data_IF_720619683807
#
_entry.id   IF_720619683807
#
_cell.length_a   1.000
_cell.length_b   1.000
_cell.length_c   1.000
_cell.angle_alpha   90.00
_cell.angle_beta   90.00
_cell.angle_gamma   90.00
#
_symmetry.space_group_name_H-M   'P 1'
#
loop_
_entity.id
_entity.type
_entity.pdbx_description
1 polymer ?
#
# COMPACT_ATOMS: atom_id res chain seq x y z
N UNK A 1 -24.60 2.17 12.36
CA UNK A 1 -24.91 1.93 10.84
C UNK A 1 -26.67 2.02 9.80
N UNK A 2 -26.67 2.64 9.22
CA UNK A 2 -28.19 2.24 8.13
C UNK A 2 -28.18 0.86 7.46
N UNK A 3 -29.22 -0.12 7.66
CA UNK A 3 -29.44 -1.22 7.32
C UNK A 3 -31.02 -0.95 6.16
N UNK A 4 -31.09 -1.89 5.21
CA UNK A 4 -32.32 -1.70 4.30
C UNK A 4 -32.99 -2.92 4.49
N UNK A 5 -34.23 -3.32 4.60
CA UNK A 5 -34.49 -4.36 4.32
C UNK A 5 -35.31 -4.56 2.96
N UNK A 6 -34.44 -5.74 2.34
CA UNK A 6 -34.73 -6.27 1.41
C UNK A 6 -36.20 -6.36 0.49
N UNK A 7 -37.55 -6.02 1.50
CA UNK A 7 -38.83 -6.73 0.94
C UNK A 7 -39.55 -5.09 1.18
N UNK A 8 -39.39 -4.48 1.79
CA UNK A 8 -40.08 -3.05 2.52
C UNK A 8 -39.16 -1.97 2.36
N UNK A 9 -37.96 -1.82 2.14
CA UNK A 9 -36.79 -0.38 1.45
C UNK A 9 -37.10 0.04 2.62
N UNK A 10 -37.68 -0.09 4.22
CA UNK A 10 -37.59 0.70 5.45
C UNK A 10 -36.06 0.73 5.59
N UNK A 11 -35.84 1.96 5.92
CA UNK A 11 -34.38 1.94 6.46
C UNK A 11 -34.21 1.92 8.06
N UNK A 12 -33.45 1.05 8.65
CA UNK A 12 -33.19 0.97 10.09
C UNK A 12 -31.43 1.81 10.72
N UNK A 13 -32.22 2.55 11.96
CA UNK A 13 -30.71 2.73 12.07
C UNK A 13 -30.26 1.91 13.21
N UNK A 14 -29.29 1.39 13.21
CA UNK A 14 -28.58 0.46 13.93
C UNK A 14 -27.11 0.32 14.87
N UNK A 15 -27.19 0.17 16.31
CA UNK A 15 -25.89 0.81 16.23
C UNK A 15 -24.79 -0.36 15.89
N UNK A 16 -23.56 -0.07 15.79
CA UNK A 16 -22.40 -0.55 14.72
C UNK A 16 -21.79 -2.01 15.57
N UNK A 17 -22.04 -2.16 16.99
CA UNK A 17 -21.66 -3.03 17.66
C UNK A 17 -22.88 -4.57 17.90
N UNK A 18 -24.30 -4.11 17.47
CA UNK A 18 -25.16 -4.93 17.06
C UNK A 18 -24.69 -5.88 16.26
N UNK A 19 -24.04 -5.57 14.83
CA UNK A 19 -23.99 -6.48 13.84
C UNK A 19 -22.70 -6.72 13.58
N UNK A 20 -21.69 -7.34 14.33
CA UNK A 20 -20.43 -8.09 14.23
C UNK A 20 -19.61 -8.23 12.56
N UNK A 21 -18.28 -7.95 12.24
CA UNK A 21 -17.71 -8.17 11.30
C UNK A 21 -18.19 -9.50 10.61
N UNK A 22 -18.55 -10.74 11.44
CA UNK A 22 -19.12 -12.28 10.73
C UNK A 22 -20.32 -11.78 9.98
N UNK A 23 -20.99 -11.18 10.10
CA UNK A 23 -22.55 -11.03 9.94
C UNK A 23 -23.65 -11.78 11.11
N UNK A 24 -24.71 -10.76 11.08
CA UNK A 24 -25.83 -11.40 11.81
C UNK A 24 -26.72 -11.72 11.09
N UNK A 25 -28.22 -12.31 11.13
CA UNK A 25 -29.43 -12.70 11.01
C UNK A 25 -30.04 -11.76 11.86
N UNK A 26 -30.97 -10.62 11.07
CA UNK A 26 -31.46 -9.39 10.97
C UNK A 26 -33.30 -9.87 10.40
N UNK A 27 -34.08 -9.07 11.15
CA UNK A 27 -35.52 -8.95 11.60
C UNK A 27 -36.08 -8.02 11.33
N UNK A 28 -37.02 -7.81 9.94
CA UNK A 28 -37.52 -6.52 9.86
C UNK A 28 -38.90 -6.46 10.58
N UNK A 29 -38.69 -5.42 11.50
CA UNK A 29 -40.02 -4.96 12.61
C UNK A 29 -41.06 -5.10 11.45
N UNK A 30 -41.54 -4.07 10.35
CA UNK A 30 -42.43 -4.08 9.30
C UNK A 30 -43.03 -5.17 8.98
N UNK A 31 -42.04 -6.34 7.66
CA UNK A 31 -42.77 -7.28 7.23
C UNK A 31 -42.18 -8.40 7.27
N UNK A 32 -41.31 -8.67 8.71
CA UNK A 32 -41.25 -10.40 9.80
C UNK A 32 -39.94 -10.89 8.48
N UNK A 33 -39.61 -9.74 7.76
CA UNK A 33 -38.83 -10.31 6.92
C UNK A 33 -37.30 -10.94 7.33
N UNK A 34 -36.45 -11.78 7.50
CA UNK A 34 -35.47 -11.91 7.69
C UNK A 34 -34.32 -12.05 6.82
N UNK A 35 -32.78 -11.42 6.89
CA UNK A 35 -31.92 -11.55 6.15
C UNK A 35 -31.08 -11.80 7.38
N UNK A 36 -29.29 -11.70 6.25
CA UNK A 36 -28.15 -11.78 6.72
C UNK A 36 -27.17 -10.50 6.44
N UNK A 37 -27.52 -9.33 7.58
CA UNK A 37 -26.92 -8.52 7.30
C UNK A 37 -25.21 -8.18 7.05
N UNK A 38 -24.58 -8.77 7.04
CA UNK A 38 -22.80 -8.13 6.79
C UNK A 38 -22.47 -6.65 6.76
N UNK A 39 -21.44 -6.25 7.91
CA UNK A 39 -21.05 -5.23 8.44
C UNK A 39 -19.91 -5.33 7.20
N UNK A 40 -20.49 -4.17 6.33
CA UNK A 40 -19.51 -3.65 5.71
C UNK A 40 -18.51 -2.84 6.38
N UNK A 41 -17.61 -3.87 6.89
CA UNK A 41 -16.35 -2.88 7.96
C UNK A 41 -16.14 -1.72 6.68
N UNK A 42 -15.95 -0.37 7.41
CA UNK A 42 -14.94 0.04 6.79
C UNK A 42 -13.81 0.10 6.67
N UNK A 43 -12.96 0.08 5.17
CA UNK A 43 -11.87 -0.60 5.30
C UNK A 43 -11.13 0.35 6.43
N UNK A 44 -10.27 -0.07 7.31
CA UNK A 44 -9.71 0.66 8.48
C UNK A 44 -8.61 1.70 7.96
N UNK A 45 -9.03 2.84 8.22
CA UNK A 45 -8.27 4.24 7.42
C UNK A 45 -6.41 4.05 8.01
N UNK A 46 -6.15 3.22 9.03
CA UNK A 46 -4.83 2.54 9.50
C UNK A 46 -3.88 1.58 8.25
N UNK A 47 -4.62 1.00 7.48
CA UNK A 47 -4.20 0.43 6.29
C UNK A 47 -3.53 1.31 5.61
N UNK A 48 -4.02 2.34 5.26
CA UNK A 48 -3.92 3.55 4.10
C UNK A 48 -2.55 4.55 4.74
N UNK A 49 -2.33 4.24 5.83
CA UNK A 49 -1.47 4.82 6.35
C UNK A 49 -0.01 3.98 6.81
N UNK A 50 -0.07 2.60 6.70
CA UNK A 50 1.05 1.83 6.69
C UNK A 50 1.79 1.83 5.32
N UNK A 51 0.66 1.05 4.69
CA UNK A 51 1.23 1.53 2.89
C UNK A 51 1.59 2.81 2.65
N UNK A 52 1.12 3.72 3.26
CA UNK A 52 1.80 5.55 2.87
C UNK A 52 3.80 4.65 3.30
N UNK A 53 3.99 4.95 4.58
CA UNK A 53 5.05 4.33 5.22
C UNK A 53 5.83 3.72 5.08
N UNK A 54 5.76 2.81 4.38
CA UNK A 54 6.10 1.53 3.49
C UNK A 54 6.62 2.17 2.19
N UNK A 55 5.45 2.61 1.60
CA UNK A 55 6.06 3.32 0.27
C UNK A 55 7.19 4.55 0.54
N UNK A 56 7.24 5.15 1.09
CA UNK A 56 8.24 6.22 1.93
C UNK A 56 9.32 5.58 2.44
N UNK A 57 9.61 4.31 3.11
CA UNK A 57 10.35 3.53 3.24
C UNK A 57 11.30 3.21 2.71
N UNK A 58 10.44 2.56 1.37
CA UNK A 58 11.31 1.88 0.16
C UNK A 58 11.97 2.86 -0.65
N UNK A 59 11.05 4.05 -0.74
CA UNK A 59 11.67 5.22 -2.06
C UNK A 59 13.01 5.24 -1.06
N UNK A 60 12.96 5.77 -0.12
CA UNK A 60 14.35 6.44 0.86
C UNK A 60 15.25 5.42 0.81
N UNK A 61 14.86 3.86 1.49
CA UNK A 61 16.20 3.35 1.21
C UNK A 61 16.67 3.13 -0.09
N UNK A 62 15.58 3.16 -1.12
CA UNK A 62 16.53 2.59 -2.93
C UNK A 62 17.46 4.47 -3.19
N UNK A 63 16.88 5.48 -2.32
CA UNK A 63 17.63 6.55 -2.80
C UNK A 63 18.88 6.55 -2.06
N UNK A 64 19.06 6.12 -0.68
CA UNK A 64 20.32 5.88 -0.15
C UNK A 64 21.48 5.20 -0.43
N UNK A 65 20.37 3.37 -1.40
CA UNK A 65 20.88 2.34 -1.96
C UNK A 65 22.05 2.99 -2.89
N UNK A 66 21.19 4.17 -3.77
CA UNK A 66 22.00 4.65 -5.25
C UNK A 66 23.33 5.46 -4.87
N UNK A 67 22.54 6.19 -3.42
CA UNK A 67 24.16 6.96 -3.11
C UNK A 67 24.98 6.19 -2.93
N UNK A 68 24.84 5.41 -1.96
CA UNK A 68 25.74 4.78 -1.48
C UNK A 68 26.87 3.84 -2.42
N UNK A 69 25.81 3.40 -4.02
CA UNK A 69 26.41 2.90 -5.03
C UNK A 69 27.49 3.85 -5.72
N UNK A 70 27.35 5.55 -5.33
CA UNK A 70 28.39 6.10 -6.29
C UNK A 70 29.44 6.39 -5.66
N UNK A 71 29.25 6.13 -3.99
CA UNK A 71 30.07 6.75 -3.56
C UNK A 71 31.62 5.81 -2.89
N UNK A 72 30.64 4.46 -2.85
CA UNK A 72 31.53 2.95 -2.97
C UNK A 72 31.76 2.28 -3.79
N UNK A 73 31.37 3.16 -4.81
CA UNK A 73 31.89 2.05 -6.12
C UNK A 73 31.47 0.28 -6.47
N UNK A 74 32.91 -0.25 -6.39
CA UNK A 74 32.65 -1.38 -7.01
C UNK A 74 33.01 -2.15 -5.51
N UNK A 75 32.77 -2.04 -4.40
CA UNK A 75 33.23 -2.73 -3.01
C UNK A 75 31.54 -3.13 -2.83
N UNK A 76 30.12 -2.83 -3.32
CA UNK A 76 29.17 -2.85 -3.17
C UNK A 76 28.82 -3.85 -4.13
N UNK A 77 28.31 -5.08 -4.32
CA UNK A 77 27.88 -6.04 -5.61
C UNK A 77 26.75 -5.10 -5.92
N UNK A 78 26.78 -5.13 -7.55
CA UNK A 78 25.32 -4.42 -7.83
C UNK A 78 24.99 -5.78 -9.11
N UNK A 79 23.90 -5.97 -9.13
CA UNK A 79 23.13 -7.18 -9.77
C UNK A 79 22.55 -6.34 -11.34
N UNK A 80 23.13 -7.57 -12.26
CA UNK A 80 23.25 -6.62 -13.66
C UNK A 80 22.18 -6.09 -14.33
N UNK A 81 20.46 -6.37 -14.07
CA UNK A 81 19.37 -6.18 -14.34
C UNK A 81 19.56 -4.03 -13.83
N UNK A 82 20.47 -4.03 -12.48
CA UNK A 82 20.61 -2.67 -12.33
C UNK A 82 21.10 -1.99 -12.97
N UNK A 83 22.60 -2.25 -13.38
CA UNK A 83 23.73 -2.03 -13.89
C UNK A 83 23.26 -1.21 -15.80
N UNK A 84 22.55 -2.55 -16.13
CA UNK A 84 21.81 -2.34 -17.21
C UNK A 84 20.89 -1.22 -17.09
N UNK A 85 20.21 -1.39 -16.55
CA UNK A 85 18.74 -0.39 -16.40
C UNK A 85 19.57 1.35 -16.02
N UNK A 86 20.52 1.24 -15.34
CA UNK A 86 21.26 2.40 -15.00
C UNK A 86 22.21 3.08 -16.25
N UNK A 87 22.73 2.04 -16.70
CA UNK A 87 23.06 2.90 -18.34
C UNK A 87 21.81 2.90 -19.62
N UNK A 88 21.03 2.22 -18.88
CA UNK A 88 19.97 3.09 -19.78
C UNK A 88 19.09 4.06 -19.66
N UNK A 89 19.20 4.61 -18.54
CA UNK A 89 18.83 6.01 -18.27
C UNK A 89 20.42 6.96 -18.64
N UNK A 90 21.62 6.73 -19.01
CA UNK A 90 22.20 7.64 -19.07
C UNK A 90 23.30 7.89 -17.63
N UNK A 91 23.39 6.72 -17.04
CA UNK A 91 24.01 6.98 -15.27
C UNK A 91 25.41 6.09 -15.38
N UNK A 92 27.18 7.12 -15.72
CA UNK A 92 27.46 6.15 -15.76
C UNK A 92 27.77 5.31 -14.79
N UNK A 93 28.08 4.29 -14.46
CA UNK A 93 28.59 3.13 -13.30
C UNK A 93 30.10 2.69 -13.85
N UNK A 94 30.25 2.55 -14.62
CA UNK A 94 31.49 1.62 -15.37
C UNK A 94 32.85 2.36 -14.88
N UNK A 95 32.16 3.76 -15.07
CA UNK A 95 33.74 4.77 -15.03
C UNK A 95 33.54 5.85 -16.01
N UNK A 96 33.81 6.98 -15.92
CA UNK A 96 34.06 8.24 -16.30
C UNK A 96 34.88 9.47 -15.00
N UNK A 97 33.66 10.93 -15.39
CA UNK A 97 34.13 11.65 -14.82
C UNK A 97 32.62 12.16 -14.36
N UNK A 98 32.93 11.99 -12.96
CA UNK A 98 31.44 12.97 -11.92
C UNK A 98 32.19 14.24 -11.04
N UNK A 99 31.93 15.02 -11.00
CA UNK A 99 31.96 16.66 -10.38
C UNK A 99 33.38 16.95 -10.51
N UNK A 100 34.08 16.51 -11.11
CA UNK A 100 35.57 16.66 -11.36
C UNK A 100 36.41 15.71 -10.99
N UNK A 101 36.10 14.51 -10.76
CA UNK A 101 36.65 13.21 -10.31
C UNK A 101 36.38 12.63 -11.00
N UNK A 102 37.42 11.70 -11.76
CA UNK A 102 37.66 9.99 -12.42
C UNK A 102 37.40 9.25 -11.52
N UNK A 103 36.80 8.57 -12.26
CA UNK A 103 36.28 6.88 -10.88
C UNK A 103 36.59 5.71 -12.32
N UNK A 104 36.62 4.90 -11.79
CA UNK A 104 37.14 3.80 -12.23
C UNK A 104 36.27 2.57 -11.42
N UNK A 105 35.20 1.32 -11.91
CA UNK A 105 34.69 0.91 -11.17
C UNK A 105 35.38 -0.91 -11.26
#
# INVERSE_FOLDING_TARGET
MIIICNKCETKFKVLDNLIPPEGKMVQCSYCNAKWRQDNVAELSTNLGLCVFWIITLCITFSILYLGLIIVYGNTIPIPKFLSDLLISFGIPIEGGNLFGREFDR
#
